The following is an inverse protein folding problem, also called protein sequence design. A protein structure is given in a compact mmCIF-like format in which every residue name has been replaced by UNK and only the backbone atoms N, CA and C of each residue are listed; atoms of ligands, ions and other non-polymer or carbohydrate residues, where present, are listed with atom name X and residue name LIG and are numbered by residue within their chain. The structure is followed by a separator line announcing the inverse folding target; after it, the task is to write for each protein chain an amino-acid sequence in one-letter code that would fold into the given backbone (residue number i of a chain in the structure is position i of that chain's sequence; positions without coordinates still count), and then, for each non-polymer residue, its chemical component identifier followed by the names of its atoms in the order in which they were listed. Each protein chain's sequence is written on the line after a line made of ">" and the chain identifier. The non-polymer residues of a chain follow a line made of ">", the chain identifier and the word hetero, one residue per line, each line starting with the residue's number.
data_IF_460894084954
#
_entry.id   IF_460894084954
#
_cell.length_a   1.000
_cell.length_b   1.000
_cell.length_c   1.000
_cell.angle_alpha   90.00
_cell.angle_beta   90.00
_cell.angle_gamma   90.00
#
_symmetry.space_group_name_H-M   'P 1'
#
loop_
_entity.id
_entity.type
_entity.pdbx_description
1 polymer ?
#
# COMPACT_ATOMS: atom_id res chain seq x y z
N UNK A 1 9.40 -14.98 -5.59
CA UNK A 1 8.39 -13.70 -6.25
C UNK A 1 7.90 -14.01 -7.66
N UNK A 2 9.43 -14.10 -8.82
CA UNK A 2 8.93 -14.31 -10.42
C UNK A 2 8.46 -15.33 -10.61
N UNK A 3 7.80 -16.90 -10.19
CA UNK A 3 7.01 -17.63 -10.17
C UNK A 3 6.08 -17.15 -9.67
N UNK A 4 5.92 -16.93 -8.95
CA UNK A 4 4.49 -16.37 -8.23
C UNK A 4 4.04 -15.75 -9.31
N UNK A 5 4.63 -14.14 -9.69
CA UNK A 5 3.94 -13.43 -10.98
C UNK A 5 3.70 -14.30 -12.20
N UNK A 6 4.47 -15.54 -12.30
CA UNK A 6 4.15 -16.01 -13.63
C UNK A 6 3.05 -16.82 -13.30
N UNK A 7 2.56 -17.81 -12.57
CA UNK A 7 1.39 -18.01 -11.94
C UNK A 7 0.00 -17.17 -12.28
N UNK A 8 0.53 -15.77 -11.41
CA UNK A 8 -1.04 -14.77 -11.44
C UNK A 8 -1.42 -14.25 -13.32
N UNK A 9 -0.02 -14.30 -13.60
CA UNK A 9 0.05 -13.93 -15.58
C UNK A 9 -0.68 -14.68 -16.21
N UNK A 10 -0.14 -16.53 -15.93
CA UNK A 10 -1.43 -17.38 -16.82
C UNK A 10 -2.87 -17.43 -15.63
N UNK A 11 -3.27 -17.24 -14.42
CA UNK A 11 -4.55 -16.48 -14.16
C UNK A 11 -5.04 -15.19 -15.07
N UNK A 12 -4.43 -14.53 -14.78
CA UNK A 12 -4.93 -13.10 -15.68
C UNK A 12 -5.14 -13.91 -17.02
N UNK A 13 -4.79 -13.91 -17.96
CA UNK A 13 -4.61 -14.37 -18.99
C UNK A 13 -6.10 -15.87 -19.50
N UNK A 14 -6.35 -16.43 -18.30
CA UNK A 14 -7.55 -17.14 -18.10
C UNK A 14 -8.98 -16.33 -17.46
N UNK A 15 -8.92 -15.53 -16.86
CA UNK A 15 -9.81 -14.83 -16.35
C UNK A 15 -9.52 -13.48 -16.01
N UNK A 16 -9.74 -12.38 -17.41
CA UNK A 16 -9.20 -11.26 -17.28
C UNK A 16 -10.61 -10.56 -17.31
N UNK A 17 -11.71 -11.08 -17.86
CA UNK A 17 -13.12 -11.07 -18.56
C UNK A 17 -13.60 -10.85 -17.10
N UNK A 18 -13.21 -11.85 -16.13
CA UNK A 18 -14.44 -12.54 -15.23
C UNK A 18 -13.65 -11.93 -13.78
N UNK A 19 -12.63 -11.37 -13.76
CA UNK A 19 -11.45 -10.87 -12.49
C UNK A 19 -10.48 -10.01 -12.66
N UNK A 20 -10.47 -8.89 -11.60
CA UNK A 20 -9.12 -8.07 -11.72
C UNK A 20 -8.49 -8.86 -10.92
N UNK A 21 -7.50 -9.46 -11.40
CA UNK A 21 -6.03 -9.92 -10.79
C UNK A 21 -5.12 -9.41 -11.00
N UNK A 22 -4.30 -9.05 -8.94
CA UNK A 22 -3.23 -8.40 -8.93
C UNK A 22 -2.55 -8.69 -8.26
N UNK A 23 -1.31 -8.69 -8.28
CA UNK A 23 -0.29 -9.59 -7.55
C UNK A 23 0.38 -8.45 -6.15
N UNK A 24 -0.39 -8.97 -4.89
CA UNK A 24 0.42 -8.23 -3.71
C UNK A 24 1.64 -8.36 -3.25
N UNK A 25 2.36 -7.14 -3.48
CA UNK A 25 3.77 -7.54 -2.86
C UNK A 25 4.22 -6.55 -1.84
N UNK A 26 4.38 -6.80 -0.77
CA UNK A 26 4.95 -6.34 0.52
C UNK A 26 6.22 -6.82 0.73
N UNK A 27 7.15 -5.51 1.37
CA UNK A 27 8.24 -5.41 1.13
C UNK A 27 8.72 -5.16 2.94
N UNK A 28 7.54 -5.04 3.46
CA UNK A 28 8.16 -4.23 4.82
C UNK A 28 7.03 -5.33 6.04
N UNK A 29 7.61 -5.20 7.21
CA UNK A 29 7.14 -5.46 8.51
C UNK A 29 7.69 -4.65 9.63
N UNK A 30 7.60 -3.36 9.43
CA UNK A 30 8.03 -2.12 10.66
C UNK A 30 7.52 -2.25 11.87
N UNK A 31 6.16 -2.87 12.24
CA UNK A 31 5.63 -3.64 13.71
C UNK A 31 6.47 -4.46 14.60
N UNK A 32 7.15 -4.88 13.64
CA UNK A 32 7.42 -6.59 14.15
C UNK A 32 8.61 -5.85 14.93
N UNK A 33 8.66 -6.14 16.65
CA UNK A 33 9.51 -5.70 17.33
C UNK A 33 10.98 -6.64 17.07
N UNK A 34 10.91 -8.01 16.93
CA UNK A 34 11.48 -8.71 16.57
C UNK A 34 12.26 -9.67 15.43
N UNK A 35 13.13 -9.87 14.82
CA UNK A 35 12.96 -10.68 14.10
C UNK A 35 12.83 -9.72 12.46
N UNK A 36 13.12 -10.40 11.16
CA UNK A 36 13.16 -9.71 10.24
C UNK A 36 12.33 -8.43 9.69
N UNK A 37 12.84 -7.45 9.44
CA UNK A 37 12.35 -5.91 9.66
C UNK A 37 11.62 -5.97 7.42
N UNK A 38 11.64 -7.22 6.88
CA UNK A 38 11.19 -7.18 5.25
C UNK A 38 12.43 -6.78 4.49
N UNK A 39 12.33 -6.99 3.45
CA UNK A 39 13.38 -7.21 2.03
C UNK A 39 13.87 -5.71 2.15
N UNK A 40 13.29 -4.46 2.29
CA UNK A 40 13.49 -3.05 2.00
C UNK A 40 14.90 -3.17 3.11
N UNK A 41 14.11 -3.04 4.45
CA UNK A 41 14.99 -2.85 5.89
C UNK A 41 16.45 -3.80 6.21
N UNK A 42 15.94 -5.03 5.49
CA UNK A 42 17.32 -6.31 5.93
C UNK A 42 17.29 -7.07 4.75
N UNK A 43 17.74 -6.70 3.28
CA UNK A 43 17.84 -7.61 2.27
C UNK A 43 18.46 -9.10 2.46
N UNK A 44 19.56 -8.89 3.00
CA UNK A 44 20.34 -9.82 3.10
C UNK A 44 20.06 -10.55 4.34
N UNK A 45 19.09 -10.43 5.16
CA UNK A 45 18.66 -11.12 6.21
C UNK A 45 19.70 -11.49 7.93
N UNK A 46 20.71 -10.38 7.70
CA UNK A 46 21.68 -10.62 8.26
C UNK A 46 21.91 -9.25 9.22
N UNK A 47 20.73 -8.39 9.67
CA UNK A 47 20.84 -7.43 10.84
C UNK A 47 21.64 -6.21 10.14
N UNK A 48 22.34 -5.94 8.81
CA UNK A 48 23.05 -5.10 8.06
C UNK A 48 22.42 -4.10 8.05
N UNK A 49 21.07 -3.49 7.64
CA UNK A 49 19.80 -3.05 7.20
C UNK A 49 20.48 -2.45 6.21
N UNK A 50 21.00 -2.76 5.31
CA UNK A 50 21.34 -2.02 3.86
C UNK A 50 20.53 -1.72 3.19
N UNK A 51 19.40 -1.01 3.63
CA UNK A 51 18.45 -0.17 3.16
C UNK A 51 18.67 0.32 1.68
N UNK A 52 19.58 1.03 0.67
CA UNK A 52 19.82 1.27 -0.35
C UNK A 52 19.55 0.44 -1.28
N UNK A 53 20.50 -1.02 -0.74
CA UNK A 53 20.06 -2.06 -2.06
C UNK A 53 19.00 -2.71 -1.77
N UNK A 54 18.35 -2.68 -0.50
CA UNK A 54 16.64 -3.50 -0.55
C UNK A 54 15.47 -2.71 -0.72
N UNK A 55 16.05 -1.03 -1.30
CA UNK A 55 15.10 -0.33 -2.24
C UNK A 55 15.46 -1.05 -3.63
N UNK A 56 16.64 -0.60 -3.93
CA UNK A 56 17.03 -1.24 -5.58
C UNK A 56 16.32 -2.82 -5.60
N UNK A 57 16.17 -3.83 -4.80
CA UNK A 57 15.78 -5.10 -4.83
C UNK A 57 14.11 -4.81 -5.49
N UNK A 58 13.70 -4.17 -4.54
CA UNK A 58 12.61 -4.22 -3.95
C UNK A 58 11.59 -3.42 -5.71
N UNK A 59 12.78 -2.29 -6.03
CA UNK A 59 11.99 -1.37 -7.70
C UNK A 59 12.36 -2.02 -8.31
N UNK A 60 13.19 -2.79 -8.63
CA UNK A 60 13.36 -4.26 -9.90
C UNK A 60 12.57 -5.30 -9.75
N UNK A 61 12.05 -6.06 -8.86
CA UNK A 61 11.23 -6.99 -8.69
C UNK A 61 9.80 -6.36 -8.91
N UNK A 62 9.63 -5.07 -8.95
CA UNK A 62 8.46 -4.51 -8.68
C UNK A 62 8.64 -3.87 -10.56
N UNK A 63 9.14 -3.50 -11.17
CA UNK A 63 9.31 -3.59 -12.45
C UNK A 63 9.40 -4.52 -13.08
N UNK A 64 9.73 -5.75 -13.22
CA UNK A 64 10.14 -6.96 -13.62
C UNK A 64 8.87 -7.23 -13.47
N UNK A 65 7.95 -7.30 -12.33
CA UNK A 65 6.32 -7.64 -12.75
C UNK A 65 5.68 -6.88 -13.51
N UNK A 66 5.88 -5.73 -13.80
CA UNK A 66 4.82 -5.02 -14.10
C UNK A 66 5.25 -5.25 -15.83
N UNK A 67 6.44 -5.58 -16.05
CA UNK A 67 6.97 -5.95 -17.56
C UNK A 67 6.34 -7.17 -18.35
N UNK A 68 6.06 -7.93 -17.06
CA UNK A 68 5.02 -9.23 -17.73
C UNK A 68 3.65 -8.68 -17.74
N UNK A 69 3.19 -7.69 -17.50
CA UNK A 69 1.64 -7.32 -17.71
C UNK A 69 0.98 -8.01 -16.49
N UNK A 70 1.16 -7.83 -14.86
CA UNK A 70 0.98 -8.22 -13.80
C UNK A 70 1.03 -6.89 -13.07
N UNK A 71 -0.65 -6.25 -12.52
CA UNK A 71 -0.13 -5.05 -12.10
C UNK A 71 -0.06 -5.73 -10.94
N UNK A 72 0.80 -4.57 -9.77
CA UNK A 72 1.28 -4.78 -8.27
C UNK A 72 0.44 -4.24 -7.39
N UNK A 73 0.55 -4.53 -6.04
CA UNK A 73 -0.52 -3.57 -4.85
C UNK A 73 0.88 -4.68 -3.54
N UNK A 74 0.57 -3.10 -2.83
CA UNK A 74 1.71 -3.09 -1.53
C UNK A 74 0.23 -2.48 -0.50
N UNK A 75 0.71 -2.79 0.58
CA UNK A 75 0.86 -1.96 1.73
C UNK A 75 1.75 -0.81 2.13
N UNK A 76 1.42 0.58 1.89
CA UNK A 76 1.97 1.82 2.69
C UNK A 76 2.38 1.65 3.82
N UNK A 77 3.53 1.27 4.68
CA UNK A 77 3.80 1.36 5.99
C UNK A 77 4.39 2.42 6.37
N UNK A 78 5.26 3.39 5.88
CA UNK A 78 5.88 4.43 5.94
C UNK A 78 5.68 5.82 4.87
N UNK A 79 6.36 6.72 5.14
CA UNK A 79 5.73 7.70 4.45
C UNK A 79 7.60 7.94 3.08
N UNK A 80 8.33 7.05 3.48
CA UNK A 80 9.49 7.51 2.37
C UNK A 80 9.47 6.04 1.68
N UNK A 81 9.15 4.84 1.44
CA UNK A 81 9.23 3.90 0.42
C UNK A 81 8.54 4.08 -0.46
N UNK A 82 7.37 4.73 -0.43
CA UNK A 82 6.64 5.09 -1.55
C UNK A 82 7.10 6.02 -2.60
N UNK A 83 8.38 6.79 -1.51
CA UNK A 83 8.83 8.05 -2.66
C UNK A 83 9.77 7.54 -4.14
N UNK A 84 10.21 6.15 -3.94
CA UNK A 84 10.95 4.88 -4.61
C UNK A 84 10.20 3.88 -5.11
N UNK A 85 8.51 3.70 -4.89
CA UNK A 85 8.41 2.56 -5.66
C UNK A 85 6.49 2.47 -5.83
N UNK A 86 5.92 3.95 -5.71
CA UNK A 86 4.74 4.42 -5.71
C UNK A 86 4.50 4.47 -7.32
N UNK A 87 5.34 4.64 -8.30
CA UNK A 87 5.35 4.79 -9.55
C UNK A 87 5.09 3.75 -10.37
N UNK A 88 4.96 2.22 -9.46
CA UNK A 88 5.31 1.10 -9.53
C UNK A 88 4.49 0.00 -9.48
N UNK A 89 3.30 0.87 -8.53
CA UNK A 89 2.02 0.13 -7.47
C UNK A 89 0.79 0.78 -8.45
N UNK A 90 -0.28 -0.12 -9.05
CA UNK A 90 -1.39 -0.37 -9.46
C UNK A 90 -2.53 -0.21 -8.33
N UNK A 91 -2.30 -0.68 -7.37
CA UNK A 91 -3.22 -0.57 -5.81
C UNK A 91 -2.16 -0.50 -4.64
N UNK A 92 -2.53 0.98 -4.19
CA UNK A 92 -2.06 0.38 -2.89
C UNK A 92 -2.94 0.48 -1.09
N UNK A 93 -2.86 0.06 0.03
CA UNK A 93 -3.66 -0.05 1.30
C UNK A 93 -2.99 0.78 2.29
N UNK A 94 -3.80 1.35 2.95
CA UNK A 94 -3.31 1.63 4.32
C UNK A 94 -3.78 0.81 5.88
N UNK A 95 -2.92 0.27 6.49
CA UNK A 95 -3.53 -0.61 7.43
C UNK A 95 -4.18 0.25 8.29
N UNK A 96 -5.18 -1.04 9.32
CA UNK A 96 -5.96 -0.49 10.24
C UNK A 96 -5.18 0.00 11.31
N UNK A 97 -3.99 0.13 11.66
CA UNK A 97 -3.28 0.97 12.38
C UNK A 97 -2.86 2.18 12.09
N UNK A 98 -2.75 2.53 10.92
CA UNK A 98 -2.37 3.48 10.30
C UNK A 98 -3.86 4.11 9.34
N UNK A 99 -5.06 4.09 9.30
CA UNK A 99 -5.59 4.57 8.99
C UNK A 99 -6.17 6.07 9.15
N UNK A 100 -6.11 5.93 10.98
CA UNK A 100 -6.60 7.17 11.82
C UNK A 100 -4.93 8.25 11.84
N UNK A 101 -3.74 7.57 11.29
CA UNK A 101 -3.04 9.09 11.13
C UNK A 101 -3.01 9.66 10.06
N UNK A 102 -2.65 10.75 10.38
CA UNK A 102 -3.05 11.99 9.68
C UNK A 102 -1.92 12.34 8.40
N UNK A 103 -0.70 11.64 8.87
CA UNK A 103 0.12 11.32 7.84
C UNK A 103 0.27 10.13 6.61
N UNK A 104 -0.54 9.24 7.31
CA UNK A 104 -0.79 8.13 6.16
C UNK A 104 -2.22 8.49 5.13
N UNK A 105 -3.07 9.63 5.78
CA UNK A 105 -4.34 10.34 5.06
C UNK A 105 -3.38 11.15 4.39
N UNK A 106 -2.29 12.19 4.36
CA UNK A 106 -1.88 12.74 3.39
C UNK A 106 -0.68 12.13 2.06
N UNK A 107 -0.16 11.42 2.83
CA UNK A 107 0.18 10.01 1.49
C UNK A 107 -0.91 9.82 0.56
N UNK A 108 -2.02 9.28 1.15
CA UNK A 108 -3.08 8.74 0.03
C UNK A 108 -3.44 9.78 -0.59
N UNK A 109 -3.32 11.08 -0.03
CA UNK A 109 -3.77 12.44 -0.97
C UNK A 109 -3.12 12.26 -2.11
N UNK A 110 -1.97 11.89 -2.36
CA UNK A 110 -0.77 12.10 -3.37
C UNK A 110 -0.67 10.98 -4.23
N UNK A 111 -1.14 9.68 -3.92
CA UNK A 111 -0.66 8.77 -4.81
C UNK A 111 -1.55 9.21 -5.60
N UNK A 112 -1.51 8.10 -7.20
CA UNK A 112 -1.58 8.12 -8.37
C UNK A 112 -2.34 6.59 -8.51
N UNK A 113 -2.50 6.18 -7.85
CA UNK A 113 -3.24 4.71 -7.67
C UNK A 113 -4.50 4.48 -6.98
N UNK A 114 -5.38 3.97 -6.96
CA UNK A 114 -6.40 3.81 -5.99
C UNK A 114 -5.91 3.01 -4.73
N UNK A 115 -6.64 4.10 -3.55
CA UNK A 115 -5.93 3.36 -2.22
C UNK A 115 -7.16 2.60 -1.39
N UNK A 116 -6.79 1.61 -0.69
CA UNK A 116 -7.91 0.93 0.31
C UNK A 116 -7.31 1.33 1.64
N UNK A 117 -8.67 1.87 2.08
CA UNK A 117 -8.34 2.15 3.85
C UNK A 117 -8.85 1.12 4.54
N UNK A 118 -8.13 0.30 5.36
CA UNK A 118 -8.47 -0.73 5.85
C UNK A 118 -9.45 -0.14 7.63
N UNK A 119 -10.87 -0.48 7.52
CA UNK A 119 -11.17 -0.23 9.10
C UNK A 119 -10.78 -0.48 10.06
N UNK A 120 -10.77 -0.50 11.10
CA UNK A 120 -10.29 -0.15 12.56
C UNK A 120 -10.17 -1.77 12.55
N UNK A 121 -9.25 -1.71 13.84
CA UNK A 121 -8.87 -2.88 14.69
C UNK A 121 -10.02 -3.43 15.32
N UNK A 122 -11.02 -3.26 15.56
CA UNK A 122 -11.72 -3.40 16.37
C UNK A 122 -13.50 -4.01 15.46
N UNK A 123 -13.36 -3.56 14.16
CA UNK A 123 -14.20 -3.55 13.25
C UNK A 123 -15.20 -2.26 12.68
N UNK A 124 -14.63 -1.18 13.44
CA UNK A 124 -15.54 -0.10 12.88
C UNK A 124 -15.13 0.90 12.03
N UNK A 125 -15.91 1.06 10.96
CA UNK A 125 -15.75 1.51 9.20
C UNK A 125 -15.27 2.95 9.49
N UNK A 126 -16.18 4.19 10.72
CA UNK A 126 -16.05 5.24 10.67
C UNK A 126 -14.71 5.93 11.23
N UNK A 127 -13.31 5.35 11.09
CA UNK A 127 -12.57 5.64 10.64
C UNK A 127 -11.74 5.77 9.28
N UNK A 128 -12.47 5.25 9.05
CA UNK A 128 -11.73 4.71 7.87
C UNK A 128 -13.04 5.64 5.70
N UNK A 129 -13.79 5.95 7.03
CA UNK A 129 -14.52 6.84 5.94
C UNK A 129 -14.05 8.20 6.81
N UNK A 130 -13.56 8.42 7.30
CA UNK A 130 -13.20 9.85 7.89
C UNK A 130 -12.12 9.93 6.79
N UNK A 131 -11.01 8.99 6.92
CA UNK A 131 -9.96 8.93 6.59
C UNK A 131 -10.36 9.00 4.84
N UNK A 132 -11.07 8.38 4.39
CA UNK A 132 -11.35 8.65 2.45
C UNK A 132 -11.74 10.01 2.47
N UNK A 133 -12.53 10.75 3.23
CA UNK A 133 -13.21 12.19 3.37
C UNK A 133 -11.94 12.86 3.11
N UNK A 134 -10.48 12.39 4.13
CA UNK A 134 -9.44 13.19 4.13
C UNK A 134 -8.55 12.98 2.98
N UNK A 135 -8.51 12.12 2.47
CA UNK A 135 -7.53 11.37 1.59
C UNK A 135 -8.20 12.01 0.03
N UNK A 136 -9.31 12.63 0.01
CA UNK A 136 -9.94 12.70 -1.29
C UNK A 136 -10.03 14.16 -1.36
N UNK A 137 -8.95 15.11 -0.62
CA UNK A 137 -9.08 16.37 -0.46
C UNK A 137 -7.74 16.87 -0.84
N UNK A 138 -7.23 17.82 -1.44
CA UNK A 138 -5.87 18.23 -1.51
C UNK A 138 -5.50 18.53 0.05
N UNK A 139 -4.21 18.71 0.42
CA UNK A 139 -2.75 18.43 1.28
C UNK A 139 -1.54 19.46 1.07
N UNK A 140 -1.33 19.96 2.30
CA UNK A 140 0.23 20.70 2.09
C UNK A 140 0.18 20.14 3.16
N UNK A 141 1.98 19.34 3.13
CA UNK A 141 2.53 18.88 4.34
C UNK A 141 4.02 18.99 4.34
N UNK A 142 4.62 18.58 4.95
CA UNK A 142 6.27 18.53 4.86
C UNK A 142 6.55 17.29 5.08
N UNK A 143 7.50 17.00 3.90
CA UNK A 143 7.65 15.45 4.03
C UNK A 143 9.25 15.24 3.28
N UNK A 144 9.62 14.00 2.49
CA UNK A 144 11.03 13.87 2.44
C UNK A 144 10.99 13.87 0.69
N UNK A 145 12.00 14.21 -0.16
CA UNK A 145 11.92 14.02 -1.19
C UNK A 145 13.24 12.77 -1.44
N UNK A 146 13.11 12.34 -2.84
CA UNK A 146 14.04 11.37 -3.06
C UNK A 146 15.42 11.63 -2.61
N UNK A 147 16.25 12.38 -2.74
CA UNK A 147 17.31 13.09 -2.52
C UNK A 147 17.66 13.40 -0.71
N UNK A 148 16.56 12.83 0.14
CA UNK A 148 16.83 12.71 1.78
C UNK A 148 16.49 14.17 1.80
N UNK A 149 15.85 15.20 1.12
CA UNK A 149 15.86 16.98 1.90
C UNK A 149 14.41 16.80 2.41
N UNK A 150 13.83 17.46 2.97
CA UNK A 150 12.84 18.28 3.26
C UNK A 150 12.20 18.97 2.77
N UNK A 151 11.16 18.80 2.14
CA UNK A 151 9.88 19.83 1.62
C UNK A 151 8.83 19.89 1.74
N UNK A 152 7.88 20.72 1.09
CA UNK A 152 6.51 20.90 1.25
C UNK A 152 5.91 20.13 -0.13
N UNK A 153 4.96 19.73 0.28
CA UNK A 153 4.76 18.84 -0.30
C UNK A 153 2.84 19.39 -0.74
N UNK A 154 2.40 19.44 -2.37
CA UNK A 154 1.20 19.84 -2.16
C UNK A 154 0.74 19.23 -2.87
N UNK A 155 -0.60 18.22 -2.76
CA UNK A 155 -1.50 16.92 -3.42
C UNK A 155 -2.68 17.39 -3.63
N UNK A 156 -3.53 17.08 -4.65
CA UNK A 156 -4.58 17.51 -5.19
C UNK A 156 -5.29 16.76 -4.42
N UNK A 157 -5.42 15.68 -3.87
CA UNK A 157 -6.11 14.65 -3.50
C UNK A 157 -7.05 13.42 -4.31
N UNK A 158 -6.89 12.09 -3.67
CA UNK A 158 -6.88 11.08 -4.48
C UNK A 158 -8.52 10.64 -4.15
N UNK A 159 -9.39 10.62 -5.15
CA UNK A 159 -10.96 10.26 -5.61
C UNK A 159 -11.29 8.95 -5.46
N UNK A 160 -10.20 8.09 -5.79
CA UNK A 160 -9.93 6.56 -5.99
C UNK A 160 -9.95 5.85 -4.33
N UNK A 161 -9.98 6.47 -3.47
CA UNK A 161 -9.81 6.02 -2.21
C UNK A 161 -11.10 5.14 -1.95
N UNK A 162 -10.76 3.99 -1.51
CA UNK A 162 -11.88 2.83 -0.85
C UNK A 162 -12.08 2.33 0.55
N UNK A 163 -12.68 1.91 1.09
CA UNK A 163 -12.59 0.91 2.30
C UNK A 163 -12.35 -0.41 2.19
N UNK A 164 -11.40 -1.16 3.10
CA UNK A 164 -11.08 -2.46 2.64
C UNK A 164 -11.84 -3.16 4.20
N UNK A 165 -13.14 -3.79 3.93
CA UNK A 165 -13.56 -4.64 5.10
C UNK A 165 -12.66 -5.60 5.06
N UNK A 166 -11.84 -5.55 6.56
CA UNK A 166 -10.69 -6.38 7.09
C UNK A 166 -11.17 -6.88 8.14
N UNK A 167 -12.55 -7.08 9.15
CA UNK A 167 -13.26 -7.40 9.87
C UNK A 167 -12.79 -6.91 11.57
N UNK A 168 -13.22 -7.25 12.30
CA UNK A 168 -12.47 -7.14 13.60
C UNK A 168 -12.40 -8.60 14.30
N UNK A 169 -12.97 -8.55 15.57
CA UNK A 169 -13.49 -9.55 16.66
C UNK A 169 -14.21 -10.48 14.96
N UNK A 170 -14.99 -10.36 14.45
CA UNK A 170 -16.05 -10.89 13.67
C UNK A 170 -15.95 -10.93 12.38
N UNK A 171 -15.92 -10.88 10.93
CA UNK A 171 -15.80 -10.94 9.73
C UNK A 171 -16.93 -9.84 9.54
N UNK A 172 -16.95 -8.82 8.43
CA UNK A 172 -17.83 -7.80 8.00
C UNK A 172 -17.78 -7.35 6.75
N UNK A 173 -18.05 -8.27 6.09
CA UNK A 173 -18.63 -8.50 4.49
C UNK A 173 -19.80 -9.03 4.13
N UNK A 174 -20.79 -9.10 5.23
CA UNK A 174 -22.37 -9.07 4.80
C UNK A 174 -22.99 -8.52 3.90
N UNK A 175 -23.98 -8.24 3.82
CA UNK A 175 -24.54 -7.18 2.86
C UNK A 175 -25.00 -5.93 3.76
N UNK A 176 -25.02 -6.20 5.72
CA UNK A 176 -25.57 -4.81 6.56
C UNK A 176 -24.19 -4.30 6.58
N UNK A 177 -23.30 -5.10 6.31
CA UNK A 177 -21.85 -4.62 6.67
C UNK A 177 -21.42 -3.32 5.38
N UNK A 178 -21.72 -3.90 4.09
CA UNK A 178 -21.44 -3.56 2.81
C UNK A 178 -22.35 -2.21 2.67
N UNK A 179 -23.71 -2.73 3.28
CA UNK A 179 -24.81 -1.51 2.91
C UNK A 179 -24.03 -0.04 3.56
N UNK A 180 -23.51 -0.42 4.86
CA UNK A 180 -23.21 0.58 6.08
C UNK A 180 -22.10 1.69 5.07
N UNK A 181 -21.53 1.36 4.63
CA UNK A 181 -19.89 1.89 3.90
C UNK A 181 -20.74 2.95 2.63
#
# INVERSE_FOLDING_TARGET
>A
AMEYATLIKTAREKLEQDLLIIMRVYFEKPRTTVGWKGLINDPDLDDSFEINKGLGIARNLLVSVNDMGVPTATEFLDLISPQYVADQISWGAIGARTTESQVHRELASGLSCPVGLKNATDGGVKVAIDAIASASRPHVFLSVTKQGKSAIFSTEGNVDCHIILRGGTEPNYDATHVEAV
#
